data_IF_573353978653
#
_entry.id   IF_573353978653
#
_cell.length_a   1.000
_cell.length_b   1.000
_cell.length_c   1.000
_cell.angle_alpha   90.00
_cell.angle_beta   90.00
_cell.angle_gamma   90.00
#
_symmetry.space_group_name_H-M   'P 1'
#
loop_
_entity.id
_entity.type
_entity.pdbx_description
1 polymer ?
#
# COMPACT_ATOMS: atom_id res chain seq x y z
N UNK A 1 23.40 26.16 -11.89
CA UNK A 1 22.75 27.12 -10.81
C UNK A 1 21.36 26.57 -10.46
N UNK A 2 20.89 25.50 -9.99
CA UNK A 2 19.56 25.26 -9.69
C UNK A 2 18.76 26.32 -8.87
N UNK A 3 17.78 26.23 -9.66
CA UNK A 3 16.80 27.72 -9.38
C UNK A 3 16.17 26.99 -8.11
N UNK A 4 16.43 27.30 -6.94
CA UNK A 4 15.73 27.22 -5.46
C UNK A 4 14.32 27.62 -5.72
N UNK A 5 13.11 26.52 -6.30
CA UNK A 5 11.81 27.37 -6.06
C UNK A 5 11.14 27.36 -4.80
N UNK A 6 11.16 28.53 -4.00
CA UNK A 6 9.94 28.76 -3.02
C UNK A 6 9.06 27.82 -2.75
N UNK A 7 9.41 27.26 -1.28
CA UNK A 7 8.41 25.90 -1.26
C UNK A 7 6.85 25.77 -1.86
N UNK A 8 5.87 25.57 -2.49
CA UNK A 8 4.03 25.77 -2.56
C UNK A 8 3.68 24.98 -1.37
N UNK A 9 2.99 25.36 -0.53
CA UNK A 9 1.89 24.67 0.07
C UNK A 9 0.51 24.64 0.01
N UNK A 10 -0.19 24.20 0.45
CA UNK A 10 -1.65 24.35 0.33
C UNK A 10 -2.06 24.42 2.25
N UNK A 11 -2.74 25.11 2.70
CA UNK A 11 -3.53 24.81 3.85
C UNK A 11 -5.11 24.75 3.66
N UNK A 12 -5.92 24.01 4.20
CA UNK A 12 -6.79 23.91 4.34
C UNK A 12 -7.62 23.77 5.30
N UNK A 13 -8.45 24.66 6.04
CA UNK A 13 -9.52 24.65 7.58
C UNK A 13 -10.45 24.21 7.26
N UNK A 14 -11.42 23.45 8.03
CA UNK A 14 -12.66 23.74 7.79
C UNK A 14 -13.63 23.27 9.29
N UNK A 15 -14.59 23.05 8.91
CA UNK A 15 -15.38 22.94 11.01
C UNK A 15 -16.71 22.28 9.88
N UNK A 16 -16.74 21.13 10.19
CA UNK A 16 -18.27 20.53 10.05
C UNK A 16 -19.31 21.06 10.41
N UNK A 17 -20.70 20.71 9.92
CA UNK A 17 -21.55 21.75 10.25
C UNK A 17 -22.75 20.87 10.91
N UNK A 18 -22.86 21.33 12.16
CA UNK A 18 -23.81 19.94 12.80
C UNK A 18 -25.56 20.27 12.52
N UNK A 19 -25.89 21.11 11.56
CA UNK A 19 -26.99 21.26 11.10
C UNK A 19 -27.11 19.99 9.80
N UNK A 20 -25.99 19.86 9.26
CA UNK A 20 -25.86 18.85 8.33
C UNK A 20 -25.51 17.64 8.45
N UNK A 21 -24.68 17.28 9.58
CA UNK A 21 -23.84 15.92 10.35
C UNK A 21 -24.25 15.97 11.64
N UNK A 22 -24.89 14.90 11.64
CA UNK A 22 -25.46 14.28 13.20
C UNK A 22 -24.17 14.04 14.43
N UNK A 23 -22.99 14.31 14.07
CA UNK A 23 -22.11 13.82 14.63
C UNK A 23 -20.81 14.92 14.29
N UNK A 24 -20.07 15.55 14.54
CA UNK A 24 -19.45 16.27 13.94
C UNK A 24 -17.79 15.95 14.64
N UNK A 25 -17.76 15.26 16.15
CA UNK A 25 -16.52 14.84 16.70
C UNK A 25 -15.59 14.12 15.45
N UNK A 26 -13.88 14.03 15.64
CA UNK A 26 -13.58 13.19 14.97
C UNK A 26 -12.95 12.19 15.39
N UNK A 27 -13.23 10.98 14.51
CA UNK A 27 -12.63 9.63 15.12
C UNK A 27 -11.01 9.78 14.84
N UNK A 28 -10.34 9.90 16.17
CA UNK A 28 -9.11 10.30 16.25
C UNK A 28 -8.39 8.62 15.80
N UNK A 29 -8.16 7.54 16.03
CA UNK A 29 -8.66 6.01 15.78
C UNK A 29 -8.12 6.00 14.34
N UNK A 30 -9.77 6.24 13.70
CA UNK A 30 -9.99 6.11 12.10
C UNK A 30 -8.52 7.05 11.52
N UNK A 31 -8.44 8.51 11.87
CA UNK A 31 -7.62 9.23 11.31
C UNK A 31 -6.43 8.90 11.25
N UNK A 32 -5.77 7.83 12.75
CA UNK A 32 -4.51 7.67 12.59
C UNK A 32 -4.30 6.77 11.89
N UNK A 33 -5.36 5.58 11.92
CA UNK A 33 -5.15 4.18 10.85
C UNK A 33 -5.08 4.67 9.18
N UNK A 34 -5.67 5.55 9.46
CA UNK A 34 -5.56 6.57 7.49
C UNK A 34 -4.65 6.97 7.52
N UNK A 35 -3.88 8.09 8.38
CA UNK A 35 -2.98 8.36 7.99
C UNK A 35 -1.43 7.37 7.74
N UNK A 36 -1.40 6.46 8.85
CA UNK A 36 -0.46 5.44 8.61
C UNK A 36 -0.27 4.75 7.59
N UNK A 37 -1.43 4.60 6.87
CA UNK A 37 -1.84 3.61 5.99
C UNK A 37 -1.42 4.71 4.82
N UNK A 38 -1.75 5.88 4.43
CA UNK A 38 -1.23 6.90 3.55
C UNK A 38 0.11 7.25 3.88
N UNK A 39 0.69 6.78 4.99
CA UNK A 39 2.53 6.93 5.09
C UNK A 39 3.08 5.77 4.15
N UNK A 40 2.21 4.64 3.97
CA UNK A 40 2.94 3.44 3.61
C UNK A 40 2.30 3.73 2.16
N UNK A 41 1.65 3.69 1.52
CA UNK A 41 1.08 4.31 0.33
C UNK A 41 1.89 5.06 -0.43
N UNK A 42 2.89 6.30 0.37
CA UNK A 42 3.65 7.23 -0.14
C UNK A 42 4.82 7.35 0.56
N UNK A 43 5.46 6.51 0.12
CA UNK A 43 7.38 6.03 0.41
C UNK A 43 7.66 7.30 0.32
N UNK A 44 8.26 7.69 1.83
CA UNK A 44 9.28 8.41 2.20
C UNK A 44 8.66 10.20 2.75
N UNK A 45 6.99 10.06 2.38
CA UNK A 45 6.76 11.09 2.90
C UNK A 45 6.50 11.23 3.92
N UNK A 46 6.08 12.35 5.01
CA UNK A 46 6.07 12.48 6.54
C UNK A 46 4.76 12.82 6.64
N UNK A 47 4.32 12.26 7.26
CA UNK A 47 2.72 11.98 7.43
C UNK A 47 2.71 12.58 9.26
N UNK A 48 1.70 13.75 9.24
CA UNK A 48 1.91 14.21 10.78
C UNK A 48 0.52 14.49 11.34
N UNK A 49 0.14 13.75 12.14
CA UNK A 49 -1.23 14.31 12.91
C UNK A 49 -1.79 14.83 14.39
N UNK A 50 -1.43 15.93 14.15
CA UNK A 50 -1.08 17.02 15.23
C UNK A 50 -2.60 17.47 16.31
N UNK A 51 -3.03 17.05 17.87
CA UNK A 51 -4.26 17.48 18.43
C UNK A 51 -3.98 18.87 19.08
N UNK A 52 -4.29 18.91 20.20
CA UNK A 52 -3.96 19.92 21.22
C UNK A 52 -3.26 18.80 22.46
N UNK A 53 -3.72 17.54 22.25
CA UNK A 53 -3.02 16.78 23.40
C UNK A 53 -1.71 15.43 23.53
N UNK A 54 -1.70 15.77 21.78
CA UNK A 54 -0.86 14.29 21.12
C UNK A 54 0.01 15.00 19.73
N UNK A 55 1.09 14.46 19.31
CA UNK A 55 1.34 14.49 17.74
C UNK A 55 2.09 13.05 17.76
N UNK A 56 1.31 12.75 16.64
CA UNK A 56 1.42 11.75 16.08
C UNK A 56 1.94 11.60 14.64
N UNK A 57 3.78 11.03 14.53
CA UNK A 57 4.29 10.90 13.38
C UNK A 57 4.03 9.55 12.96
N UNK A 58 4.23 9.42 11.09
CA UNK A 58 4.46 8.59 10.61
C UNK A 58 5.36 8.67 9.31
N UNK A 59 6.28 7.74 8.88
CA UNK A 59 7.63 7.98 8.02
C UNK A 59 8.08 6.70 7.77
N UNK A 60 7.45 6.08 6.44
CA UNK A 60 7.76 4.61 6.04
C UNK A 60 8.44 4.81 4.38
N UNK A 61 10.01 4.85 4.80
CA UNK A 61 10.73 5.07 3.73
C UNK A 61 11.00 4.05 2.70
N UNK A 62 10.39 2.91 2.94
CA UNK A 62 10.36 1.61 2.07
C UNK A 62 8.77 1.55 1.81
N UNK A 63 7.92 2.39 1.97
CA UNK A 63 6.87 2.17 1.47
C UNK A 63 5.84 0.75 1.82
N UNK A 64 5.80 -0.44 0.74
CA UNK A 64 5.30 -1.51 1.27
C UNK A 64 5.64 -2.73 1.97
N UNK A 65 7.00 -2.29 1.47
CA UNK A 65 8.27 -3.07 2.21
C UNK A 65 7.90 -3.21 3.77
N UNK A 66 7.77 -1.85 4.64
CA UNK A 66 7.88 -1.60 5.70
C UNK A 66 6.28 -2.23 6.27
N UNK A 67 5.26 -2.23 5.97
CA UNK A 67 4.30 -2.60 5.79
C UNK A 67 4.20 -4.14 5.92
N UNK A 68 4.99 -5.03 4.78
CA UNK A 68 4.56 -6.43 5.05
C UNK A 68 6.41 -6.56 6.08
N UNK A 69 7.15 -5.77 6.61
CA UNK A 69 7.96 -6.12 7.88
C UNK A 69 6.68 -6.33 9.06
N UNK A 70 6.15 -4.96 9.26
CA UNK A 70 5.09 -4.99 10.51
C UNK A 70 4.13 -6.37 10.48
N UNK A 71 4.61 -6.73 9.16
CA UNK A 71 3.24 -7.73 9.31
C UNK A 71 3.93 -9.42 9.56
N UNK A 72 5.22 -9.13 9.53
CA UNK A 72 5.69 -10.19 10.35
C UNK A 72 7.11 -10.28 10.77
N UNK A 73 6.81 -11.43 11.53
CA UNK A 73 7.62 -11.72 12.90
C UNK A 73 9.49 -11.98 12.34
N UNK A 74 9.29 -11.97 10.84
CA UNK A 74 11.26 -12.09 10.54
C UNK A 74 11.82 -11.01 10.54
N UNK A 75 12.71 -11.77 11.59
CA UNK A 75 13.50 -11.00 12.00
C UNK A 75 14.89 -10.74 10.66
N UNK A 76 14.70 -10.91 9.56
CA UNK A 76 15.47 -10.92 8.35
C UNK A 76 14.47 -10.07 7.73
N UNK A 77 14.81 -8.98 6.85
CA UNK A 77 14.18 -7.76 5.93
C UNK A 77 14.82 -8.52 4.46
N UNK A 78 15.88 -9.67 4.14
CA UNK A 78 16.39 -9.97 3.22
C UNK A 78 15.47 -10.78 2.63
N UNK A 79 14.50 -11.52 2.84
CA UNK A 79 13.44 -11.95 2.35
C UNK A 79 12.02 -11.31 1.88
N UNK A 80 12.07 -9.98 2.02
CA UNK A 80 10.83 -9.24 1.82
C UNK A 80 11.50 -9.06 -0.08
N UNK A 81 10.16 -9.34 -0.48
CA UNK A 81 10.75 -8.70 -2.19
C UNK A 81 10.03 -7.89 -2.28
N UNK A 82 10.00 -6.86 -2.87
CA UNK A 82 9.84 -5.49 -3.36
C UNK A 82 10.58 -5.16 -4.84
N UNK A 83 9.59 -4.34 -5.75
CA UNK A 83 10.01 -3.37 -6.46
C UNK A 83 8.61 -2.47 -6.88
N UNK A 84 8.96 -0.97 -7.60
CA UNK A 84 8.34 -0.56 -7.91
C UNK A 84 8.54 -0.32 -9.43
N UNK A 85 7.35 -0.34 -10.01
CA UNK A 85 7.86 0.17 -11.79
C UNK A 85 6.79 1.38 -12.02
N UNK A 86 7.12 2.34 -13.01
CA UNK A 86 6.46 3.40 -13.25
C UNK A 86 6.56 3.38 -14.69
N UNK A 87 5.60 3.21 -15.39
CA UNK A 87 5.31 3.84 -16.65
C UNK A 87 4.70 4.67 -17.22
N UNK A 88 4.82 5.92 -17.75
CA UNK A 88 3.65 7.25 -18.49
C UNK A 88 3.35 7.32 -16.78
N UNK A 89 1.44 6.92 -16.85
CA UNK A 89 1.00 7.68 -15.76
C UNK A 89 0.03 6.15 -14.74
N UNK A 90 1.04 4.94 -15.14
CA UNK A 90 0.82 4.09 -14.47
C UNK A 90 1.74 3.74 -13.32
N UNK A 91 1.66 3.66 -12.35
CA UNK A 91 2.69 2.65 -11.03
C UNK A 91 2.42 1.98 -10.24
N UNK A 92 3.04 1.17 -10.19
CA UNK A 92 2.29 -0.23 -9.48
C UNK A 92 3.84 -0.42 -8.43
N UNK A 93 3.35 -0.71 -7.02
CA UNK A 93 4.32 -0.70 -5.92
C UNK A 93 3.85 -2.50 -5.59
N UNK A 94 4.97 -3.62 -5.44
CA UNK A 94 4.19 -4.63 -4.90
C UNK A 94 5.72 -4.97 -3.55
N UNK A 95 4.78 -5.24 -2.95
CA UNK A 95 6.22 -6.18 -1.46
C UNK A 95 5.47 -7.14 -1.13
N UNK A 96 6.02 -8.48 -0.84
CA UNK A 96 5.84 -9.73 -0.23
C UNK A 96 6.74 -10.17 0.14
N UNK A 97 6.60 -11.23 1.30
CA UNK A 97 7.41 -11.99 1.77
C UNK A 97 6.87 -13.51 1.95
N UNK A 98 7.30 -14.56 2.35
CA UNK A 98 6.80 -16.12 2.56
C UNK A 98 7.10 -16.38 3.91
N UNK A 99 6.04 -16.57 4.65
CA UNK A 99 6.28 -16.51 6.40
C UNK A 99 5.62 -18.78 6.43
N UNK A 100 6.93 -18.54 7.60
CA UNK A 100 6.33 -20.02 8.27
C UNK A 100 5.62 -19.46 9.82
N UNK A 101 5.19 -18.59 10.17
CA UNK A 101 4.80 -18.09 11.42
C UNK A 101 2.98 -18.93 11.32
N UNK A 102 3.28 -19.79 12.54
CA UNK A 102 2.25 -20.58 12.65
C UNK A 102 0.90 -19.78 13.02
N UNK A 103 1.16 -18.43 14.04
CA UNK A 103 0.76 -17.53 14.47
C UNK A 103 -0.80 -16.84 13.04
N UNK A 104 0.19 -16.60 12.07
CA UNK A 104 -0.76 -16.18 11.07
C UNK A 104 -1.68 -17.28 10.68
N UNK A 105 -3.14 -16.65 10.23
CA UNK A 105 -4.13 -17.53 9.86
C UNK A 105 -4.11 -18.25 8.47
N UNK A 106 -4.82 -19.42 8.35
CA UNK A 106 -3.98 -20.44 7.22
C UNK A 106 -4.64 -19.89 6.33
N UNK A 107 -4.86 -18.80 5.79
CA UNK A 107 -5.18 -17.88 4.50
C UNK A 107 -3.69 -17.03 4.33
N UNK A 108 -3.40 -16.68 3.04
CA UNK A 108 -2.78 -15.71 2.52
C UNK A 108 -2.81 -13.85 3.31
N UNK A 109 -2.68 -13.49 3.37
CA UNK A 109 -2.38 -11.55 4.09
C UNK A 109 -1.97 -10.99 2.80
N UNK A 110 -2.80 -10.78 2.12
CA UNK A 110 -2.61 -9.84 1.09
C UNK A 110 -3.29 -8.43 0.92
N UNK A 111 -3.27 -7.38 1.06
CA UNK A 111 -4.03 -5.73 1.20
C UNK A 111 -3.32 -5.35 -0.37
N UNK A 112 -4.24 -4.65 -0.93
CA UNK A 112 -4.08 -4.16 -2.00
C UNK A 112 -5.15 -2.74 -2.15
N UNK A 113 -4.32 -1.67 -2.99
CA UNK A 113 -5.07 -0.42 -3.19
C UNK A 113 -5.08 -0.40 -4.68
N UNK A 114 -5.88 0.84 -4.51
CA UNK A 114 -5.89 1.31 -6.43
C UNK A 114 -6.38 2.82 -5.77
N UNK A 115 -4.92 3.63 -6.53
CA UNK A 115 -5.16 5.51 -6.49
C UNK A 115 -5.27 5.61 -4.69
N UNK A 116 -4.77 4.87 -3.65
CA UNK A 116 -4.81 5.48 -2.13
C UNK A 116 -5.95 4.58 -1.56
N UNK A 117 -6.80 3.79 -2.53
CA UNK A 117 -8.22 3.35 -1.85
C UNK A 117 -8.13 1.64 -1.77
N UNK A 118 -8.48 1.54 -0.77
CA UNK A 118 -8.33 0.11 -0.23
C UNK A 118 -9.29 -0.63 -1.34
N UNK A 119 -8.90 -1.66 -2.15
CA UNK A 119 -9.33 -2.85 -2.87
C UNK A 119 -9.69 -3.77 -1.75
N UNK A 120 -10.77 -3.92 -0.78
CA UNK A 120 -10.95 -5.19 -0.24
C UNK A 120 -11.76 -6.50 -0.53
N UNK A 121 -12.45 -6.69 -1.52
CA UNK A 121 -12.66 -7.83 -2.31
C UNK A 121 -11.49 -7.77 -3.51
N UNK A 122 -10.25 -7.44 -3.82
CA UNK A 122 -9.02 -7.00 -4.48
C UNK A 122 -9.54 -7.07 -5.75
N UNK A 123 -9.23 -7.83 -6.74
CA UNK A 123 -9.50 -7.88 -8.63
C UNK A 123 -8.84 -8.27 -9.33
N UNK A 124 -8.75 -7.51 -10.63
CA UNK A 124 -7.72 -8.06 -11.83
C UNK A 124 -6.20 -8.06 -11.23
N UNK A 125 -5.46 -6.91 -10.07
CA UNK A 125 -4.40 -6.80 -10.16
C UNK A 125 -3.98 -7.38 -9.11
N UNK A 126 -4.77 -7.98 -7.99
CA UNK A 126 -4.92 -8.65 -6.61
C UNK A 126 -4.70 -10.14 -7.35
N UNK A 127 -5.50 -10.71 -8.11
CA UNK A 127 -5.25 -11.99 -9.39
C UNK A 127 -4.21 -12.44 -10.32
N UNK A 128 -3.47 -10.87 -11.20
CA UNK A 128 -2.51 -11.48 -11.84
C UNK A 128 -1.28 -10.85 -10.47
N UNK A 129 -1.77 -10.34 -9.59
CA UNK A 129 -0.09 -10.69 -8.17
C UNK A 129 -0.30 -11.99 -7.88
N UNK A 130 -0.87 -12.24 -7.15
CA UNK A 130 -1.13 -14.20 -6.20
C UNK A 130 -0.44 -15.07 -7.65
N UNK A 131 -1.08 -14.99 -9.02
CA UNK A 131 -0.89 -15.81 -9.50
C UNK A 131 0.64 -15.90 -9.93
N UNK A 132 1.43 -14.62 -10.06
CA UNK A 132 3.11 -14.49 -10.62
C UNK A 132 3.66 -14.68 -9.58
N UNK A 133 3.57 -14.70 -7.79
CA UNK A 133 4.16 -14.36 -6.46
C UNK A 133 3.61 -16.17 -5.90
N UNK A 134 3.08 -17.13 -6.79
CA UNK A 134 2.63 -18.19 -6.29
C UNK A 134 3.49 -18.82 -6.95
N UNK A 135 4.22 -18.91 -8.28
CA UNK A 135 5.40 -19.68 -8.72
C UNK A 135 6.48 -19.09 -8.23
N UNK A 136 6.97 -19.09 -7.48
CA UNK A 136 7.90 -18.34 -6.09
C UNK A 136 8.28 -18.90 -4.30
N UNK A 137 6.61 -19.68 -4.82
CA UNK A 137 6.54 -20.14 -3.05
C UNK A 137 7.85 -21.27 -3.20
N UNK A 138 8.13 -21.45 -1.60
CA UNK A 138 9.44 -22.32 -1.51
C UNK A 138 8.45 -23.65 -0.95
N UNK A 139 7.08 -24.00 -0.54
CA UNK A 139 6.90 -25.15 -0.61
C UNK A 139 5.20 -24.14 0.05
N UNK A 140 4.57 -25.68 0.13
CA UNK A 140 2.89 -25.22 0.14
C UNK A 140 2.84 -24.83 1.87
N UNK A 141 3.53 -25.18 2.60
CA UNK A 141 3.56 -24.66 4.06
C UNK A 141 3.95 -23.48 4.42
N UNK A 142 3.93 -22.43 3.15
CA UNK A 142 4.76 -21.15 3.37
C UNK A 142 3.69 -20.10 3.36
N UNK A 143 3.66 -19.19 4.07
CA UNK A 143 2.28 -18.49 4.09
C UNK A 143 2.61 -17.31 3.34
N UNK A 144 1.81 -16.62 2.35
CA UNK A 144 2.08 -15.15 1.71
C UNK A 144 1.71 -14.03 2.45
N UNK A 145 2.32 -13.31 2.79
CA UNK A 145 2.31 -11.69 3.84
C UNK A 145 2.94 -11.01 2.48
N UNK A 146 1.73 -10.16 1.67
CA UNK A 146 1.90 -9.06 0.72
C UNK A 146 1.30 -8.15 0.47
N UNK A 147 1.32 -7.32 -0.33
CA UNK A 147 0.63 -5.46 -0.83
C UNK A 147 1.36 -5.24 -2.02
N UNK A 148 -0.19 -4.77 -2.46
CA UNK A 148 0.09 -4.38 -4.02
C UNK A 148 -0.24 -2.68 -3.95
N UNK A 149 0.30 -1.95 -4.43
CA UNK A 149 -0.65 -0.62 -4.69
C UNK A 149 -0.49 -0.11 -5.80
N UNK A 150 -1.63 0.03 -6.81
CA UNK A 150 -1.63 0.44 -8.59
C UNK A 150 -1.93 2.23 -8.08
N UNK A 151 -1.49 2.81 -9.06
CA UNK A 151 -1.66 4.21 -9.69
C UNK A 151 -2.35 4.30 -11.24
N UNK A 152 -3.25 4.69 -10.99
CA UNK A 152 -3.46 4.62 -12.69
C UNK A 152 -4.82 5.67 -12.76
N UNK A 153 -4.42 5.94 -14.09
CA UNK A 153 -5.82 6.86 -14.90
C UNK A 153 -6.72 5.93 -15.36
N UNK A 154 -8.16 6.42 -15.04
CA UNK A 154 -9.64 6.09 -15.08
C UNK A 154 -9.58 4.56 -14.28
N UNK A 155 -9.39 4.25 -12.97
CA UNK A 155 -9.55 2.71 -12.82
C UNK A 155 -11.29 2.23 -12.79
N UNK A 156 -11.34 1.13 -13.45
CA UNK A 156 -12.73 0.53 -13.61
C UNK A 156 -12.93 -0.31 -12.17
N UNK A 157 -13.94 0.14 -11.24
CA UNK A 157 -14.72 -0.96 -10.48
C UNK A 157 -16.10 -2.20 -10.60
N UNK A 158 -15.77 -2.80 -10.29
CA UNK A 158 -17.20 -3.51 -10.06
C UNK A 158 -18.57 -2.87 -9.38
N UNK A 159 -17.89 -2.00 -8.19
CA UNK A 159 -19.26 -1.74 -7.49
C UNK A 159 -18.86 0.04 -7.14
N UNK A 160 -19.69 0.71 -6.98
CA UNK A 160 -19.53 2.12 -6.48
C UNK A 160 -18.59 2.16 -5.22
N UNK A 161 -18.61 1.01 -4.12
CA UNK A 161 -17.28 1.19 -3.09
C UNK A 161 -16.27 1.35 -3.83
N UNK A 162 -15.74 0.92 -4.99
CA UNK A 162 -13.91 0.46 -5.37
C UNK A 162 -13.70 -0.50 -4.37
N UNK A 163 -14.55 -1.75 -4.29
CA UNK A 163 -14.16 -2.88 -3.30
C UNK A 163 -13.66 -3.90 -4.21
N UNK A 164 -13.35 -3.36 -5.61
CA UNK A 164 -12.38 -4.58 -6.39
C UNK A 164 -12.53 -4.22 -7.86
N UNK A 165 -11.45 -4.12 -8.37
CA UNK A 165 -10.44 -3.45 -9.59
C UNK A 165 -11.11 -4.45 -10.70
N UNK A 166 -11.67 -4.21 -12.04
CA UNK A 166 -11.63 -4.63 -12.96
C UNK A 166 -11.48 -3.67 -14.20
N UNK A 167 -9.90 -4.27 -14.53
CA UNK A 167 -9.19 -4.07 -15.69
C UNK A 167 -8.27 -4.89 -16.00
N UNK A 168 -8.59 -6.06 -16.71
CA UNK A 168 -7.64 -6.26 -17.27
C UNK A 168 -6.36 -6.36 -17.57
N UNK A 169 -6.17 -5.21 -17.89
CA UNK A 169 -5.21 -5.01 -18.85
C UNK A 169 -4.21 -4.33 -17.71
N UNK A 170 -4.14 -4.27 -16.68
CA UNK A 170 -3.43 -4.17 -15.73
C UNK A 170 -2.48 -5.28 -15.15
N UNK A 171 -2.71 -6.43 -15.79
CA UNK A 171 -2.49 -7.88 -15.50
C UNK A 171 -0.82 -8.31 -15.54
N UNK A 172 -0.71 -7.69 -16.80
CA UNK A 172 0.94 -8.05 -17.64
C UNK A 172 1.70 -6.63 -16.75
N UNK A 173 0.83 -5.82 -16.38
CA UNK A 173 2.01 -4.65 -15.75
C UNK A 173 2.48 -4.96 -14.29
N UNK A 174 1.71 -5.82 -13.60
CA UNK A 174 1.58 -6.39 -12.32
C UNK A 174 2.75 -7.57 -12.30
N UNK A 175 2.80 -8.33 -13.29
CA UNK A 175 3.34 -9.20 -13.97
C UNK A 175 4.65 -9.13 -13.79
N UNK A 176 4.82 -7.58 -14.73
CA UNK A 176 6.12 -6.80 -15.02
C UNK A 176 6.93 -6.56 -13.24
N UNK A 177 6.13 -5.98 -12.56
CA UNK A 177 6.44 -5.48 -11.40
C UNK A 177 6.86 -6.64 -10.09
N UNK A 178 6.36 -7.63 -10.56
CA UNK A 178 6.59 -9.00 -9.61
C UNK A 178 7.79 -9.29 -9.98
N UNK A 179 8.07 -9.65 -11.50
CA UNK A 179 9.12 -10.29 -12.16
C UNK A 179 10.76 -9.39 -11.62
N UNK A 180 10.14 -8.00 -11.61
CA UNK A 180 11.68 -7.06 -11.37
C UNK A 180 11.70 -7.44 -9.61
N UNK A 181 10.85 -7.21 -8.44
CA UNK A 181 10.80 -7.61 -7.34
C UNK A 181 12.08 -8.73 -7.08
N UNK A 182 11.90 -10.24 -8.51
CA UNK A 182 12.61 -11.43 -8.18
C UNK A 182 13.56 -11.17 -8.54
N UNK A 183 13.98 -9.97 -9.77
CA UNK A 183 15.25 -10.11 -10.20
C UNK A 183 16.45 -9.04 -9.49
N UNK A 184 16.24 -8.21 -8.64
CA UNK A 184 16.70 -7.61 -8.29
C UNK A 184 16.64 -7.32 -6.55
N UNK A 185 17.37 -8.35 -5.73
CA UNK A 185 17.25 -7.75 -4.35
C UNK A 185 17.07 -6.56 -3.70
N UNK A 186 16.36 -6.38 -2.84
CA UNK A 186 15.97 -4.89 -2.53
C UNK A 186 17.33 -4.00 -1.96
N UNK A 187 17.60 -3.04 -2.79
CA UNK A 187 18.39 -2.04 -2.19
C UNK A 187 17.63 -1.28 -1.07
N UNK A 188 17.48 -1.63 0.28
CA UNK A 188 16.71 -0.79 1.36
C UNK A 188 17.79 0.38 1.94
N UNK A 189 17.69 1.36 1.30
CA UNK A 189 18.13 2.86 1.80
C UNK A 189 18.41 2.65 3.26
#
# INVERSE_FOLDING_TARGET
>A
MAVERPGSGTRICFRPDPDIFPDVDFDLDLLRDRLDELSILHAGVEVILETRADTTRWRRPAGLADWVREQTSIGDDSRILHATLTVGELHCEVAWCWSLDHELDASSRVRSWVNSVETKEGGTHVKAFLRNVRTHAPSDDHRLVGALHVIMPYPRFESPIKAKLDVPEIAPFVKATVKAACLEPPRIP
#
